data_IF_723892656827
#
_entry.id   IF_723892656827
#
_cell.length_a   1.000
_cell.length_b   1.000
_cell.length_c   1.000
_cell.angle_alpha   90.00
_cell.angle_beta   90.00
_cell.angle_gamma   90.00
#
_symmetry.space_group_name_H-M   'P 1'
#
loop_
_entity.id
_entity.type
_entity.pdbx_description
1 polymer ?
#
# COMPACT_ATOMS: atom_id res chain seq x y z
N UNK A 1 -30.96 4.50 16.02
CA UNK A 1 -29.45 4.49 17.28
C UNK A 1 -28.29 3.67 16.02
N UNK A 2 -28.26 4.05 14.72
CA UNK A 2 -27.14 3.55 14.26
C UNK A 2 -25.40 3.20 15.11
N UNK A 3 -25.55 2.06 14.78
CA UNK A 3 -24.17 1.70 15.13
C UNK A 3 -23.01 2.27 13.93
N UNK A 4 -22.27 3.33 14.48
CA UNK A 4 -21.05 3.72 13.24
C UNK A 4 -20.30 2.24 12.51
N UNK A 5 -20.56 2.19 11.79
CA UNK A 5 -19.63 0.76 11.22
C UNK A 5 -18.26 1.39 10.54
N UNK A 6 -17.42 0.95 11.29
CA UNK A 6 -15.76 1.63 10.77
C UNK A 6 -15.35 0.36 10.50
N UNK A 7 -14.71 0.44 8.82
CA UNK A 7 -13.78 -0.59 8.54
C UNK A 7 -12.73 -0.99 9.53
N UNK A 8 -12.31 -2.24 9.64
CA UNK A 8 -10.95 -2.86 10.38
C UNK A 8 -10.11 -2.93 9.55
N UNK A 9 -10.15 -2.31 8.55
CA UNK A 9 -8.82 -3.14 7.47
C UNK A 9 -9.72 -3.65 6.26
N UNK A 10 -9.03 -3.01 5.29
CA UNK A 10 -9.44 -3.82 3.91
C UNK A 10 -9.83 -5.40 3.33
N UNK A 11 -10.67 -5.64 3.01
CA UNK A 11 -10.98 -7.00 2.96
C UNK A 11 -9.78 -7.60 2.13
N UNK A 12 -9.90 -8.90 1.81
CA UNK A 12 -8.14 -9.58 1.49
C UNK A 12 -8.94 -10.07 0.19
N UNK A 13 -7.37 -9.80 -0.75
CA UNK A 13 -8.07 -10.78 -2.27
C UNK A 13 -7.35 -11.83 -2.83
N UNK A 14 -8.73 -12.62 -3.56
CA UNK A 14 -8.23 -14.25 -3.42
C UNK A 14 -8.10 -13.96 -4.94
N UNK A 15 -6.87 -14.63 -5.39
CA UNK A 15 -6.13 -15.15 -6.69
C UNK A 15 -6.01 -16.35 -6.65
N UNK A 16 -6.02 -16.97 -8.22
CA UNK A 16 -6.06 -17.85 -8.72
C UNK A 16 -4.06 -18.01 -9.73
N UNK A 17 -3.53 -18.94 -9.02
CA UNK A 17 -2.05 -18.60 -9.14
C UNK A 17 -2.06 -19.17 -10.47
N UNK A 18 -3.17 -20.23 -11.46
CA UNK A 18 -3.03 -20.47 -12.75
C UNK A 18 -3.27 -19.50 -13.90
N UNK A 19 -4.27 -19.05 -13.34
CA UNK A 19 -5.01 -18.05 -14.23
C UNK A 19 -4.79 -16.61 -14.10
N UNK A 20 -4.13 -15.90 -13.04
CA UNK A 20 -4.24 -14.95 -13.07
C UNK A 20 -3.50 -14.13 -14.06
N UNK A 21 -2.05 -14.47 -14.43
CA UNK A 21 -1.41 -13.68 -15.65
C UNK A 21 -2.43 -13.89 -16.94
N UNK A 22 -3.29 -14.57 -17.44
CA UNK A 22 -4.41 -14.43 -18.00
C UNK A 22 -5.67 -13.11 -17.87
N UNK A 23 -5.93 -12.96 -16.61
CA UNK A 23 -6.78 -12.30 -16.08
C UNK A 23 -6.50 -10.73 -16.14
N UNK A 24 -5.24 -10.45 -15.71
CA UNK A 24 -4.10 -9.47 -16.33
C UNK A 24 -4.23 -8.50 -17.68
N UNK A 25 -3.83 -9.34 -18.25
CA UNK A 25 -4.45 -8.98 -19.60
C UNK A 25 -5.49 -8.62 -20.04
N UNK A 26 -6.92 -9.29 -19.64
CA UNK A 26 -8.00 -9.23 -20.21
C UNK A 26 -9.19 -8.19 -18.89
N UNK A 27 -8.61 -8.34 -17.80
CA UNK A 27 -9.78 -7.18 -17.11
C UNK A 27 -9.03 -6.78 -16.07
N UNK A 28 -9.33 -5.35 -16.32
CA UNK A 28 -8.42 -4.40 -15.56
C UNK A 28 -9.28 -4.21 -13.87
N UNK A 29 -10.20 -5.02 -13.64
CA UNK A 29 -11.00 -5.16 -12.50
C UNK A 29 -10.07 -6.24 -11.50
N UNK A 30 -9.62 -7.22 -12.27
CA UNK A 30 -8.19 -7.65 -11.25
C UNK A 30 -6.86 -7.45 -11.06
N UNK A 31 -6.56 -5.97 -12.13
CA UNK A 31 -5.72 -5.21 -11.83
C UNK A 31 -5.81 -4.31 -10.53
N UNK A 32 -6.95 -4.00 -10.72
CA UNK A 32 -7.18 -2.60 -9.38
C UNK A 32 -7.81 -3.89 -8.03
N UNK A 33 -8.25 -4.34 -8.20
CA UNK A 33 -8.14 -5.78 -6.71
C UNK A 33 -7.14 -6.08 -5.83
N UNK A 34 -5.85 -6.31 -7.18
CA UNK A 34 -4.60 -6.30 -6.67
C UNK A 34 -4.09 -5.57 -5.92
N UNK A 35 -3.85 -3.97 -6.97
CA UNK A 35 -3.60 -2.48 -6.49
C UNK A 35 -4.42 -1.95 -4.86
N UNK A 36 -5.19 -2.58 -4.61
CA UNK A 36 -5.60 -2.35 -3.65
C UNK A 36 -6.08 -3.24 -2.09
N UNK A 37 -5.43 -4.37 -2.49
CA UNK A 37 -5.38 -5.45 -1.39
C UNK A 37 -4.15 -5.00 -0.62
N UNK A 38 -4.14 -5.02 1.00
CA UNK A 38 -4.08 -5.16 1.77
C UNK A 38 -2.92 -6.96 2.10
N UNK A 39 -3.72 -7.22 1.53
CA UNK A 39 -3.39 -9.16 2.09
C UNK A 39 -3.96 -9.52 0.64
N UNK A 40 -3.37 -10.47 -0.33
CA UNK A 40 -3.43 -11.25 -1.32
C UNK A 40 -3.31 -12.48 -1.17
N UNK A 41 -4.54 -14.02 -1.05
CA UNK A 41 -4.25 -14.92 -1.37
C UNK A 41 -4.23 -15.45 -2.60
N UNK A 42 -3.16 -16.16 -2.32
CA UNK A 42 -2.58 -16.59 -3.89
C UNK A 42 -2.68 -17.64 -3.69
N UNK A 43 -3.75 -18.76 -4.25
CA UNK A 43 -4.53 -20.05 -4.26
C UNK A 43 -4.73 -20.61 -5.55
N UNK A 44 -3.98 -22.23 -4.90
CA UNK A 44 -3.62 -23.15 -6.30
C UNK A 44 -2.85 -23.33 -6.49
N UNK A 45 -1.55 -22.79 -5.70
CA UNK A 45 -0.22 -23.08 -6.22
C UNK A 45 0.11 -24.21 -6.88
N UNK A 46 -0.64 -25.15 -6.01
CA UNK A 46 -0.50 -27.05 -6.52
C UNK A 46 -0.76 -27.06 -8.26
N UNK A 47 -1.50 -26.59 -8.38
CA UNK A 47 -1.69 -26.21 -10.02
C UNK A 47 -0.71 -25.46 -11.12
N UNK A 48 0.46 -25.06 -10.66
CA UNK A 48 1.48 -24.36 -10.94
C UNK A 48 2.96 -24.87 -10.62
N UNK A 49 3.89 -24.55 -12.06
CA UNK A 49 5.34 -25.00 -12.10
C UNK A 49 5.83 -23.77 -10.53
N UNK A 50 7.12 -24.20 -9.79
CA UNK A 50 7.86 -23.01 -9.32
C UNK A 50 8.56 -22.01 -10.32
N UNK A 51 8.78 -22.22 -11.22
CA UNK A 51 8.78 -21.20 -12.65
C UNK A 51 7.49 -20.15 -12.72
N UNK A 52 7.04 -21.13 -12.95
CA UNK A 52 5.05 -20.35 -12.93
C UNK A 52 4.92 -19.57 -12.20
N UNK A 53 4.85 -20.05 -10.87
CA UNK A 53 4.38 -19.33 -9.86
C UNK A 53 5.46 -18.13 -9.70
N UNK A 54 6.93 -18.06 -9.05
CA UNK A 54 7.77 -16.88 -9.35
C UNK A 54 7.23 -15.62 -10.01
N UNK A 55 6.81 -16.24 -11.52
CA UNK A 55 6.24 -15.42 -12.47
C UNK A 55 5.17 -14.58 -11.83
N UNK A 56 4.13 -15.56 -11.40
CA UNK A 56 2.98 -14.99 -11.24
C UNK A 56 3.21 -13.56 -9.75
N UNK A 57 3.95 -13.92 -9.02
CA UNK A 57 4.12 -13.26 -7.96
C UNK A 57 4.86 -12.11 -8.36
N UNK A 58 5.92 -12.26 -9.06
CA UNK A 58 6.71 -10.79 -9.69
C UNK A 58 5.59 -10.19 -10.73
N UNK A 59 4.02 -10.79 -10.93
CA UNK A 59 3.52 -9.83 -11.78
C UNK A 59 2.28 -9.04 -10.59
N UNK A 60 2.14 -9.64 -9.52
CA UNK A 60 1.29 -9.25 -7.78
C UNK A 60 1.77 -7.62 -7.51
N UNK A 61 3.83 -8.68 -7.51
CA UNK A 61 4.64 -7.11 -6.83
C UNK A 61 4.69 -6.31 -7.82
N UNK A 62 4.76 -6.19 -9.00
CA UNK A 62 5.09 -5.15 -10.06
C UNK A 62 3.54 -4.20 -9.94
N UNK A 63 2.71 -4.54 -9.66
CA UNK A 63 1.16 -4.13 -9.02
C UNK A 63 1.07 -3.05 -8.27
N UNK A 64 1.03 -4.03 -7.02
CA UNK A 64 1.17 -3.82 -5.69
C UNK A 64 2.25 -4.52 -4.77
N UNK A 65 3.33 -4.15 -4.78
CA UNK A 65 4.50 -4.36 -3.55
C UNK A 65 4.28 -4.71 -2.37
N UNK A 66 3.27 -3.71 -1.64
CA UNK A 66 3.10 -3.42 -0.18
C UNK A 66 2.30 -4.81 -0.10
N UNK A 67 1.39 -5.22 -1.16
CA UNK A 67 0.60 -6.28 -0.32
C UNK A 67 1.11 -7.55 0.82
N UNK A 68 0.55 -7.97 1.41
CA UNK A 68 0.99 -9.52 2.37
C UNK A 68 0.45 -10.47 1.20
N UNK A 69 1.30 -11.06 0.79
CA UNK A 69 1.50 -12.54 0.61
C UNK A 69 1.30 -13.87 0.97
N UNK A 70 0.32 -14.36 0.82
CA UNK A 70 0.16 -15.78 0.87
C UNK A 70 -0.38 -16.53 0.07
N UNK A 71 0.75 -17.82 -0.26
CA UNK A 71 0.93 -18.49 -0.81
C UNK A 71 -0.64 -20.09 -0.41
N UNK A 72 -1.19 -20.60 -1.18
CA UNK A 72 -2.14 -21.48 -0.34
C UNK A 72 -2.53 -22.35 -1.34
N UNK A 73 -3.05 -23.49 -1.07
CA UNK A 73 -3.86 -24.48 -1.43
C UNK A 73 -5.23 -24.41 -1.22
N UNK A 74 -6.32 -24.86 -1.46
CA UNK A 74 -8.04 -24.01 -1.13
C UNK A 74 -8.21 -23.48 -0.17
N UNK A 75 -7.66 -22.27 -0.16
CA UNK A 75 -7.48 -21.51 0.73
C UNK A 75 -6.62 -21.27 1.98
N UNK A 76 -6.30 -22.47 2.14
CA UNK A 76 -6.09 -22.95 3.58
C UNK A 76 -5.28 -22.07 4.04
N UNK A 77 -5.60 -21.16 5.09
CA UNK A 77 -4.81 -19.99 5.61
C UNK A 77 -5.65 -19.36 7.04
N UNK A 78 -5.16 -19.40 8.26
CA UNK A 78 -5.86 -18.86 9.44
C UNK A 78 -6.32 -17.85 9.48
N UNK A 79 -7.64 -17.64 10.07
CA UNK A 79 -8.45 -16.50 9.95
C UNK A 79 -7.64 -15.13 10.52
N UNK A 80 -6.88 -15.59 11.16
CA UNK A 80 -6.28 -14.23 11.78
C UNK A 80 -5.25 -14.11 10.80
N UNK A 81 -4.82 -14.69 10.08
CA UNK A 81 -3.99 -13.64 9.12
C UNK A 81 -4.59 -13.41 7.86
N UNK A 82 -5.96 -12.92 8.04
CA UNK A 82 -7.13 -12.73 7.10
C UNK A 82 -7.50 -11.29 7.44
N UNK A 83 -7.96 -11.32 9.19
CA UNK A 83 -8.16 -9.87 10.02
C UNK A 83 -7.29 -9.28 10.18
N UNK A 84 -6.19 -9.49 9.65
CA UNK A 84 -4.64 -8.70 10.37
C UNK A 84 -5.21 -7.16 10.16
N UNK A 85 -5.34 -6.37 11.53
CA UNK A 85 -5.34 -4.79 11.76
C UNK A 85 -4.62 -4.18 11.12
N UNK A 86 -3.61 -4.77 10.97
CA UNK A 86 -1.99 -3.80 11.08
C UNK A 86 -1.52 -4.47 9.22
N UNK A 87 -2.29 -5.01 8.69
CA UNK A 87 -1.50 -5.44 7.32
C UNK A 87 -0.68 -4.59 6.53
N UNK A 88 -0.84 -2.97 6.60
CA UNK A 88 0.26 -2.01 6.53
C UNK A 88 1.36 -2.50 7.48
N UNK A 89 2.44 -3.28 7.37
CA UNK A 89 3.65 -3.60 7.71
C UNK A 89 4.81 -3.15 6.85
N UNK A 90 4.71 -1.99 6.34
CA UNK A 90 5.98 -1.24 5.57
C UNK A 90 7.12 -1.56 6.09
N UNK A 91 7.39 -1.85 7.28
CA UNK A 91 9.11 -2.78 7.79
C UNK A 91 9.25 -3.51 7.87
N UNK A 92 8.29 -4.65 7.41
CA UNK A 92 8.06 -6.06 7.06
C UNK A 92 8.92 -5.89 5.64
N UNK A 93 8.23 -5.30 4.98
CA UNK A 93 8.24 -5.15 3.42
C UNK A 93 9.33 -4.83 3.27
N UNK A 94 10.18 -3.78 3.78
CA UNK A 94 11.47 -3.14 3.61
C UNK A 94 12.68 -4.59 4.10
N UNK A 95 12.07 -5.14 5.26
CA UNK A 95 13.16 -6.02 5.96
C UNK A 95 13.29 -7.28 4.32
N UNK A 96 12.52 -7.29 3.59
CA UNK A 96 12.37 -8.48 2.99
C UNK A 96 13.02 -8.16 1.34
N UNK A 97 13.03 -6.79 1.30
CA UNK A 97 13.58 -6.09 0.00
C UNK A 97 14.12 -4.37 0.30
N UNK A 98 14.93 -4.32 0.25
CA UNK A 98 15.74 -3.09 1.07
C UNK A 98 15.64 -1.82 -0.21
N UNK A 99 15.99 -2.73 -1.24
CA UNK A 99 16.22 -1.95 -2.39
C UNK A 99 14.58 -1.29 -3.07
N UNK A 100 13.48 -1.87 -2.38
CA UNK A 100 11.90 -1.40 -2.80
C UNK A 100 12.22 0.20 -2.86
N UNK A 101 12.85 0.82 -2.49
CA UNK A 101 12.70 2.16 -2.66
C UNK A 101 13.15 3.22 -3.62
N UNK A 102 13.73 2.03 -4.48
CA UNK A 102 14.96 2.68 -5.33
C UNK A 102 14.48 2.23 -7.10
N UNK A 103 13.43 1.20 -6.51
CA UNK A 103 12.93 0.91 -8.07
C UNK A 103 11.20 1.48 -8.50
N UNK A 104 11.35 2.98 -9.45
CA UNK A 104 10.71 2.76 -9.96
C UNK A 104 10.72 2.03 -11.19
N UNK A 105 9.49 1.20 -10.99
CA UNK A 105 8.96 0.63 -12.15
C UNK A 105 8.24 1.17 -12.86
N UNK A 106 8.54 1.96 -14.27
CA UNK A 106 7.91 2.91 -15.59
C UNK A 106 7.35 1.43 -16.45
N UNK A 107 5.94 1.37 -16.23
CA UNK A 107 4.89 0.40 -17.58
C UNK A 107 4.22 1.41 -18.09
N UNK A 108 4.76 1.89 -19.27
CA UNK A 108 3.88 2.97 -20.44
C UNK A 108 2.88 2.60 -21.21
N UNK A 109 1.23 2.61 -20.10
CA UNK A 109 0.65 2.76 -20.82
C UNK A 109 -0.66 3.50 -19.62
N UNK A 110 -1.29 4.42 -20.52
CA UNK A 110 -1.90 5.79 -19.75
C UNK A 110 -3.00 6.01 -19.28
N UNK A 111 -3.43 4.43 -18.70
CA UNK A 111 -4.95 4.07 -18.09
C UNK A 111 -4.95 3.09 -16.58
N UNK A 112 -2.92 2.62 -17.08
CA UNK A 112 -3.29 2.00 -15.59
C UNK A 112 -2.58 2.29 -14.59
N UNK A 113 -3.61 1.52 -13.35
CA UNK A 113 -2.90 2.03 -11.96
C UNK A 113 -1.26 1.56 -11.48
N UNK A 114 -0.91 2.52 -11.19
CA UNK A 114 0.12 2.81 -10.27
C UNK A 114 0.30 3.23 -8.93
N UNK A 115 1.53 2.23 -8.28
CA UNK A 115 1.43 2.48 -6.98
C UNK A 115 2.85 3.26 -6.92
N UNK A 116 2.55 4.65 -5.84
CA UNK A 116 4.38 5.37 -5.78
C UNK A 116 4.56 5.50 -4.43
N UNK A 117 5.40 4.86 -3.86
CA UNK A 117 6.11 5.44 -2.46
C UNK A 117 7.11 6.45 -2.63
N UNK A 118 7.42 7.14 -1.58
CA UNK A 118 7.95 8.07 -0.65
C UNK A 118 8.40 8.17 0.25
N UNK A 119 9.62 8.13 0.93
CA UNK A 119 10.23 8.07 2.09
C UNK A 119 10.93 9.28 2.53
N UNK A 120 10.76 9.88 3.64
CA UNK A 120 11.54 10.80 4.71
C UNK A 120 12.16 10.05 5.89
N UNK A 121 13.62 10.16 5.76
CA UNK A 121 14.35 9.89 6.68
C UNK A 121 14.09 10.74 8.10
N UNK A 122 13.76 10.34 8.94
CA UNK A 122 13.62 11.28 10.37
C UNK A 122 11.72 11.80 10.58
N UNK A 123 12.02 13.38 10.89
CA UNK A 123 10.48 13.39 11.67
C UNK A 123 10.24 14.52 9.83
N UNK A 124 8.46 14.32 10.06
CA UNK A 124 7.85 15.37 9.55
C UNK A 124 7.06 16.10 10.19
N UNK A 125 7.08 17.49 9.76
CA UNK A 125 6.33 19.05 10.25
C UNK A 125 4.73 18.65 10.25
N UNK A 126 4.22 18.41 10.89
CA UNK A 126 2.69 18.39 10.85
C UNK A 126 2.15 19.15 10.59
N UNK A 127 2.22 20.52 10.92
CA UNK A 127 1.99 22.23 10.59
C UNK A 127 1.64 21.94 8.93
N UNK A 128 2.77 21.12 8.37
CA UNK A 128 3.15 21.48 6.50
C UNK A 128 2.38 20.03 5.84
N UNK A 129 2.53 18.75 6.76
CA UNK A 129 1.69 17.75 6.33
C UNK A 129 0.49 18.16 6.36
N UNK A 130 -0.41 18.32 7.43
CA UNK A 130 -1.76 17.59 7.31
C UNK A 130 -2.17 18.95 6.26
N UNK A 131 -2.22 20.06 6.22
CA UNK A 131 -2.40 20.82 4.81
C UNK A 131 -2.12 20.35 3.87
N UNK A 132 -1.07 19.90 3.29
CA UNK A 132 -0.54 19.12 2.35
C UNK A 132 -1.55 18.07 1.53
N UNK A 133 -1.70 16.96 2.42
CA UNK A 133 -2.06 15.77 2.18
C UNK A 133 -4.16 16.04 1.94
N UNK A 134 -4.41 17.10 2.45
CA UNK A 134 -5.68 17.38 2.29
C UNK A 134 -5.88 18.30 0.90
N UNK A 135 -4.95 19.28 0.68
CA UNK A 135 -4.88 19.50 -0.87
C UNK A 135 -4.83 18.61 -1.51
N UNK A 136 -3.67 17.35 -1.93
CA UNK A 136 -3.73 16.29 -2.37
C UNK A 136 -5.03 15.45 -2.70
N UNK A 137 -5.52 15.35 -1.39
CA UNK A 137 -6.80 14.96 -1.69
C UNK A 137 -7.90 15.10 -2.22
N UNK A 138 -7.90 16.50 -2.23
CA UNK A 138 -8.97 17.24 -3.08
C UNK A 138 -8.82 17.45 -4.53
N UNK A 139 -7.29 17.59 -4.50
CA UNK A 139 -6.80 18.08 -5.90
C UNK A 139 -7.02 16.69 -6.95
N UNK A 140 -6.41 16.02 -6.73
CA UNK A 140 -6.39 14.00 -7.17
C UNK A 140 -6.90 13.27 -6.65
N UNK A 141 -8.35 13.53 -5.38
CA UNK A 141 -9.15 12.38 -4.90
C UNK A 141 -9.73 11.69 -6.13
N UNK A 142 -9.82 12.26 -7.27
CA UNK A 142 -11.06 11.52 -8.86
C UNK A 142 -9.71 10.21 -8.81
N UNK A 143 -8.60 10.88 -8.69
CA UNK A 143 -7.41 9.65 -9.34
C UNK A 143 -6.50 8.48 -7.97
N UNK A 144 -6.67 9.39 -6.78
CA UNK A 144 -6.05 8.42 -6.10
C UNK A 144 -7.45 7.78 -5.89
N UNK A 145 -6.80 6.15 -5.53
CA UNK A 145 -7.77 5.58 -5.59
C UNK A 145 -7.50 4.85 -3.86
N UNK A 146 -6.17 5.07 -3.75
CA UNK A 146 -6.01 4.41 -1.84
C UNK A 146 -4.55 5.68 -1.54
N UNK A 147 -4.49 5.90 -0.49
CA UNK A 147 -3.63 6.57 0.34
C UNK A 147 -3.37 6.15 1.53
N UNK A 148 -2.25 5.73 2.08
CA UNK A 148 -1.22 4.81 3.36
C UNK A 148 -0.01 5.80 3.71
N UNK A 149 0.28 6.08 5.09
CA UNK A 149 1.23 6.46 5.65
C UNK A 149 1.06 6.18 7.07
N UNK A 150 2.96 5.97 7.56
CA UNK A 150 3.45 6.32 8.89
C UNK A 150 4.16 7.15 8.67
N UNK A 151 4.00 7.81 9.78
CA UNK A 151 4.66 9.25 9.53
C UNK A 151 5.57 9.25 10.94
N UNK A 152 6.57 10.29 11.44
CA UNK A 152 7.18 10.75 12.76
C UNK A 152 6.78 11.95 12.51
N UNK A 153 6.00 12.41 13.32
CA UNK A 153 5.87 13.72 13.57
C UNK A 153 6.83 14.10 14.55
N UNK A 154 7.48 15.77 14.26
CA UNK A 154 8.49 16.51 15.00
C UNK A 154 7.68 16.50 16.46
N UNK A 155 8.65 15.77 17.37
CA UNK A 155 8.33 16.13 18.69
C UNK A 155 6.67 15.16 19.15
N UNK A 156 6.37 14.35 18.65
CA UNK A 156 5.49 13.19 18.74
C UNK A 156 6.03 11.82 19.12
N UNK A 157 6.32 11.60 20.40
CA UNK A 157 6.30 9.98 20.28
C UNK A 157 6.16 8.74 19.78
N UNK A 158 4.72 9.03 19.44
CA UNK A 158 4.04 7.79 18.75
C UNK A 158 4.22 7.82 17.38
N UNK A 159 3.89 6.82 16.79
CA UNK A 159 3.46 6.82 14.63
C UNK A 159 2.27 7.83 14.52
N UNK A 160 2.78 8.48 13.58
CA UNK A 160 1.01 8.81 13.10
C UNK A 160 0.47 8.13 11.65
N UNK A 161 -0.38 7.17 11.75
CA UNK A 161 -0.90 6.34 10.93
C UNK A 161 -2.13 6.86 10.04
N UNK A 162 -2.01 7.09 8.83
CA UNK A 162 -3.56 7.43 8.25
C UNK A 162 -3.81 6.59 6.68
N UNK A 163 -4.88 6.87 6.24
CA UNK A 163 -5.09 5.88 5.29
C UNK A 163 -6.05 6.05 4.51
N UNK A 164 -6.20 7.24 3.44
CA UNK A 164 -7.21 7.49 2.27
C UNK A 164 -7.94 6.06 1.10
N UNK A 165 -9.30 6.42 1.03
CA UNK A 165 -9.69 6.39 0.07
C UNK A 165 -10.11 7.28 -0.83
N UNK A 166 -10.09 7.54 -2.09
CA UNK A 166 -10.37 8.79 -2.59
C UNK A 166 -9.97 9.66 -2.25
N UNK A 167 -11.13 10.65 -1.94
CA UNK A 167 -11.12 12.15 -1.31
C UNK A 167 -10.86 11.94 0.38
N UNK A 168 -11.44 10.81 1.11
CA UNK A 168 -11.54 10.31 1.97
C UNK A 168 -10.59 10.11 2.90
N UNK A 169 -10.01 11.07 4.09
CA UNK A 169 -8.92 10.49 4.77
C UNK A 169 -9.29 10.12 6.49
N UNK A 170 -9.02 9.29 7.27
CA UNK A 170 -8.48 9.15 8.40
C UNK A 170 -6.79 8.60 8.75
N UNK A 171 -7.02 9.59 10.13
CA UNK A 171 -5.51 9.04 10.56
C UNK A 171 -6.15 9.32 12.18
N UNK A 172 -4.94 8.46 12.62
CA UNK A 172 -4.97 8.48 14.30
C UNK A 172 -3.38 7.86 14.98
N UNK A 173 -3.04 8.30 16.18
CA UNK A 173 -1.72 8.00 16.74
C UNK A 173 -2.14 6.68 17.26
N UNK A 174 -0.74 6.07 16.23
CA UNK A 174 -1.42 4.63 17.24
C UNK A 174 0.06 4.52 18.18
N UNK A 175 0.55 3.10 18.04
CA UNK A 175 2.12 2.85 19.07
C UNK A 175 2.58 4.10 19.20
N UNK A 176 3.84 3.80 20.14
CA UNK A 176 4.91 4.26 20.04
C UNK A 176 6.00 3.73 19.49
N UNK A 177 7.13 4.79 19.15
CA UNK A 177 8.30 4.37 18.67
C UNK A 177 9.13 3.40 19.37
N UNK A 178 9.76 2.28 18.94
CA UNK A 178 10.46 1.32 20.09
C UNK A 178 11.79 1.83 20.20
N UNK A 179 12.13 1.38 21.41
CA UNK A 179 13.67 1.57 21.39
C UNK A 179 14.85 1.20 20.33
N UNK A 180 15.28 2.17 20.33
CA UNK A 180 16.00 1.72 18.26
C UNK A 180 15.49 1.84 17.54
N UNK A 181 14.81 2.39 16.73
CA UNK A 181 13.56 1.97 16.48
C UNK A 181 13.59 3.38 15.49
N UNK A 182 14.54 2.90 13.94
CA UNK A 182 14.72 4.42 13.28
C UNK A 182 13.10 5.09 12.84
N UNK A 183 13.16 6.19 13.60
CA UNK A 183 11.89 7.05 13.29
C UNK A 183 12.34 7.89 11.90
N UNK A 184 11.19 6.95 10.57
CA UNK A 184 11.13 6.77 9.07
C UNK A 184 9.89 7.45 8.50
N UNK A 185 9.21 8.36 7.93
CA UNK A 185 8.00 9.16 7.41
C UNK A 185 7.97 8.12 6.07
N UNK A 186 6.68 7.97 5.30
CA UNK A 186 6.85 6.73 4.65
C UNK A 186 5.31 7.53 4.16
N UNK A 187 5.21 7.35 2.79
CA UNK A 187 3.53 7.39 1.91
C UNK A 187 3.90 6.78 0.78
N UNK A 188 2.49 6.12 0.80
CA UNK A 188 2.14 5.18 -0.42
C UNK A 188 0.70 5.63 -0.62
N UNK A 189 0.71 6.19 -2.47
CA UNK A 189 -0.01 6.27 -3.15
C UNK A 189 -0.71 5.42 -4.13
N UNK A 190 -1.94 4.99 -4.63
CA UNK A 190 -2.24 4.19 -5.26
C UNK A 190 -3.09 4.66 -6.52
N UNK A 191 -3.11 4.73 -7.51
CA UNK A 191 -4.09 5.84 -8.40
C UNK A 191 -3.50 5.72 -9.99
N UNK A 192 -4.38 6.43 -10.80
CA UNK A 192 -4.43 6.86 -12.38
C UNK A 192 -3.48 8.02 -12.56
N UNK A 193 -3.11 8.47 -13.44
CA UNK A 193 -2.83 9.32 -14.20
C UNK A 193 -2.03 10.33 -12.41
N UNK A 194 -1.12 10.03 -11.81
CA UNK A 194 -0.81 10.75 -10.65
C UNK A 194 0.28 11.09 -10.80
N UNK A 195 0.46 12.80 -10.26
CA UNK A 195 1.83 13.27 -10.96
C UNK A 195 2.79 12.77 -9.47
N UNK A 196 4.23 12.03 -9.85
CA UNK A 196 4.64 11.11 -9.49
C UNK A 196 5.90 12.19 -8.72
N UNK A 197 6.09 13.32 -9.34
CA UNK A 197 7.41 14.30 -9.44
C UNK A 197 6.64 15.15 -8.13
N UNK A 198 5.32 15.58 -8.14
CA UNK A 198 4.40 16.32 -7.37
C UNK A 198 4.25 16.29 -6.27
N UNK A 199 3.91 15.02 -5.79
CA UNK A 199 2.99 14.04 -4.73
C UNK A 199 5.06 13.79 -3.83
N UNK A 200 6.39 13.67 -4.61
CA UNK A 200 7.40 13.55 -4.05
C UNK A 200 7.81 14.73 -3.90
N UNK A 201 7.63 15.87 -4.43
CA UNK A 201 8.40 17.12 -3.58
C UNK A 201 7.70 18.15 -2.49
N UNK A 202 6.10 17.88 -2.35
CA UNK A 202 5.34 18.04 -1.93
C UNK A 202 5.66 17.16 -0.11
N UNK A 203 6.15 16.51 -0.35
CA UNK A 203 5.90 15.21 0.61
C UNK A 203 7.21 15.77 1.54
N UNK A 204 8.95 15.57 0.23
CA UNK A 204 9.62 16.24 0.97
C UNK A 204 9.81 17.39 1.60
N UNK A 205 8.57 18.48 0.75
CA UNK A 205 8.94 20.34 1.49
C UNK A 205 8.20 19.90 3.20
N UNK A 206 7.31 18.64 3.26
CA UNK A 206 7.43 18.71 4.89
C UNK A 206 8.33 18.00 5.87
N UNK A 207 9.61 18.00 5.09
CA UNK A 207 10.57 17.60 6.30
C UNK A 207 11.01 18.50 7.26
N UNK A 208 11.38 17.70 8.40
CA UNK A 208 11.17 18.72 9.77
C UNK A 208 12.72 19.14 10.29
#
# INVERSE_FOLDING_TARGET
MSLPFRLSGDPPTVTDAKWLKDRLKDAPEAKNQIAFADVIVLNKVDLVTAEELASVEAAIRAINPYAKLHRTERCALPIDQLLDRNAFDLDRILDIEPDFLESGHHHHHSDEVRSMSFTIPGDVDPEKFMPWINDVSQAQGPNILRSKGILAFKGEPRRFVFQGVHMILDGDLQRDWKAGETRSSRLVFIGRDLNENELRQGFEACAA
#
